data_IF_974247404788
#
_entry.id   IF_974247404788
#
_cell.length_a   1.000
_cell.length_b   1.000
_cell.length_c   1.000
_cell.angle_alpha   90.00
_cell.angle_beta   90.00
_cell.angle_gamma   90.00
#
_symmetry.space_group_name_H-M   'P 1'
#
loop_
_entity.id
_entity.type
_entity.pdbx_description
1 polymer ?
#
# COMPACT_ATOMS: atom_id res chain seq x y z
N UNK A 1 -3.37 13.57 -10.72
CA UNK A 1 -4.05 12.13 -10.93
C UNK A 1 -4.65 11.72 -9.43
N UNK A 2 -5.52 11.23 -8.69
CA UNK A 2 -6.30 10.89 -7.39
C UNK A 2 -5.28 9.59 -6.93
N UNK A 3 -5.04 9.73 -5.64
CA UNK A 3 -4.05 8.78 -5.12
C UNK A 3 -4.72 7.07 -5.54
N UNK A 4 -6.21 7.32 -5.59
CA UNK A 4 -7.41 6.06 -5.67
C UNK A 4 -6.63 5.37 -7.21
N UNK A 5 -6.85 6.35 -7.73
CA UNK A 5 -6.94 5.59 -9.36
C UNK A 5 -5.55 4.95 -9.75
N UNK A 6 -4.70 6.25 -9.18
CA UNK A 6 -2.58 5.42 -9.04
C UNK A 6 -2.40 4.15 -8.42
N UNK A 7 -3.34 3.62 -7.36
CA UNK A 7 -3.00 2.14 -6.68
C UNK A 7 -4.37 1.26 -7.60
N UNK A 8 -5.18 1.55 -7.83
CA UNK A 8 -5.82 0.59 -8.82
C UNK A 8 -5.51 0.41 -10.22
N UNK A 9 -4.76 1.28 -10.40
CA UNK A 9 -3.69 1.18 -11.80
C UNK A 9 -2.73 0.04 -11.68
N UNK A 10 -2.01 0.56 -10.73
CA UNK A 10 -0.77 -0.50 -10.42
C UNK A 10 -0.87 -2.13 -9.80
N UNK A 11 -2.33 -1.98 -9.18
CA UNK A 11 -3.28 -3.65 -8.86
C UNK A 11 -3.10 -4.01 -10.26
N UNK A 12 -2.14 -5.20 -10.22
CA UNK A 12 -2.84 -5.89 -11.30
C UNK A 12 -4.13 -7.49 -11.23
N UNK A 13 -3.66 -8.14 -12.15
CA UNK A 13 -5.02 -9.42 -11.57
C UNK A 13 -4.03 -10.15 -10.49
N UNK A 14 -3.12 -9.77 -10.26
CA UNK A 14 -1.84 -11.02 -9.24
C UNK A 14 -2.37 -10.56 -7.95
N UNK A 15 -2.89 -9.33 -7.51
CA UNK A 15 -2.32 -8.84 -6.48
C UNK A 15 -3.78 -8.43 -6.08
N UNK A 16 -4.56 -8.91 -4.93
CA UNK A 16 -5.49 -8.71 -4.32
C UNK A 16 -5.12 -7.48 -3.05
N UNK A 17 -6.26 -6.24 -3.38
CA UNK A 17 -6.54 -5.36 -2.33
C UNK A 17 -7.39 -5.84 -1.28
N UNK A 18 -7.13 -6.28 -0.06
CA UNK A 18 -7.50 -6.64 0.80
C UNK A 18 -8.32 -5.13 1.96
N UNK A 19 -7.46 -4.36 2.15
CA UNK A 19 -7.64 -3.15 2.85
C UNK A 19 -7.29 -1.98 2.07
N UNK A 20 -7.96 -1.15 2.10
CA UNK A 20 -7.59 0.37 1.44
C UNK A 20 -8.36 1.18 2.34
N UNK A 21 -7.96 1.55 3.66
CA UNK A 21 -8.63 2.25 4.44
C UNK A 21 -7.88 3.78 5.26
N UNK A 22 -8.21 5.13 4.67
CA UNK A 22 -8.04 6.53 5.69
C UNK A 22 -8.40 6.16 7.10
N UNK A 23 -7.82 6.42 8.24
CA UNK A 23 -7.93 6.80 9.66
C UNK A 23 -7.08 8.10 9.95
N UNK A 24 -8.39 8.83 10.10
CA UNK A 24 -8.14 10.62 10.29
C UNK A 24 -8.15 11.01 11.96
N UNK A 25 -7.92 10.17 12.81
CA UNK A 25 -8.14 10.48 14.66
C UNK A 25 -7.38 11.56 14.81
N UNK A 26 -6.31 10.91 14.22
CA UNK A 26 -5.28 12.71 14.96
C UNK A 26 -4.19 12.97 13.63
N UNK A 27 -3.63 12.03 13.21
CA UNK A 27 -2.54 12.58 12.53
C UNK A 27 -2.69 11.40 10.73
N UNK A 28 -3.55 11.77 9.86
CA UNK A 28 -4.15 11.06 8.80
C UNK A 28 -3.16 10.19 8.44
N UNK A 29 -3.39 8.74 8.41
CA UNK A 29 -2.82 7.68 8.05
C UNK A 29 -3.82 6.65 7.16
N UNK A 30 -2.69 6.35 5.87
CA UNK A 30 -3.42 5.31 4.66
C UNK A 30 -2.89 3.99 5.28
N UNK A 31 -3.73 3.16 5.11
CA UNK A 31 -4.01 1.52 5.68
C UNK A 31 -4.21 0.99 3.97
N UNK A 32 -2.61 0.05 3.62
CA UNK A 32 -3.07 -0.90 2.77
C UNK A 32 -2.83 -1.83 2.99
N UNK A 33 -3.48 -3.12 2.60
CA UNK A 33 -3.33 -4.30 2.49
C UNK A 33 -3.43 -5.51 1.28
N UNK A 34 -2.59 -5.86 1.24
CA UNK A 34 -2.01 -6.87 -0.33
C UNK A 34 -1.85 -7.94 0.14
N UNK A 35 -2.54 -9.18 -0.60
CA UNK A 35 -2.03 -10.30 -0.57
C UNK A 35 -1.80 -10.89 -2.09
N UNK A 36 -0.78 -11.61 -2.38
CA UNK A 36 -0.29 -11.90 -3.49
C UNK A 36 0.81 -12.43 -3.96
N UNK A 37 1.47 -12.86 -4.59
CA UNK A 37 2.96 -13.22 -5.22
C UNK A 37 4.29 -12.43 -4.75
N UNK A 38 5.32 -12.02 -3.96
CA UNK A 38 6.40 -11.52 -3.50
C UNK A 38 6.68 -10.25 -4.82
N UNK A 39 7.30 -11.09 -6.07
CA UNK A 39 7.41 -10.15 -7.13
C UNK A 39 6.26 -9.00 -7.92
N UNK A 40 4.75 -9.10 -7.44
CA UNK A 40 4.19 -8.31 -7.66
C UNK A 40 3.84 -7.53 -6.18
N UNK A 41 3.71 -7.64 -5.37
CA UNK A 41 3.59 -6.90 -4.11
C UNK A 41 4.85 -5.92 -3.97
N UNK A 42 6.23 -6.25 -4.27
CA UNK A 42 7.47 -5.75 -4.53
C UNK A 42 7.03 -4.97 -5.68
N UNK A 43 7.08 -5.27 -6.83
CA UNK A 43 6.92 -3.98 -7.96
C UNK A 43 5.44 -3.12 -7.27
N UNK A 44 4.28 -3.51 -6.77
CA UNK A 44 3.51 -2.35 -6.66
C UNK A 44 3.87 -1.58 -5.53
N UNK A 45 4.89 -2.19 -4.28
CA UNK A 45 5.14 -1.09 -2.99
C UNK A 45 6.20 -0.04 -4.13
N UNK A 46 7.23 -0.53 -4.47
CA UNK A 46 8.55 0.59 -4.75
C UNK A 46 7.49 1.14 -5.81
N UNK A 47 7.14 0.89 -6.80
CA UNK A 47 6.49 1.76 -7.67
C UNK A 47 5.37 2.97 -6.73
N UNK A 48 4.77 2.39 -5.81
CA UNK A 48 3.71 3.10 -5.25
C UNK A 48 4.78 4.12 -4.66
N UNK A 49 5.40 4.01 -3.74
CA UNK A 49 6.59 4.71 -2.75
C UNK A 49 7.81 5.62 -3.55
N UNK A 50 7.78 5.18 -4.64
CA UNK A 50 8.72 6.00 -5.98
C UNK A 50 7.72 7.32 -6.62
N UNK A 51 6.48 6.84 -6.42
CA UNK A 51 5.44 8.03 -7.26
C UNK A 51 5.16 8.49 -5.89
N UNK A 52 5.16 8.28 -5.17
CA UNK A 52 4.02 9.34 -3.85
C UNK A 52 4.52 10.51 -3.18
N UNK A 53 4.83 11.84 -3.15
CA UNK A 53 4.79 12.63 -2.84
C UNK A 53 4.29 13.45 -1.60
N UNK A 54 2.85 13.01 -1.63
CA UNK A 54 2.03 13.73 -0.17
C UNK A 54 1.99 12.79 0.90
N UNK A 55 2.41 11.39 0.71
CA UNK A 55 2.42 10.05 2.04
C UNK A 55 3.76 10.35 2.02
N UNK A 56 4.24 10.49 3.46
CA UNK A 56 5.35 9.38 4.35
C UNK A 56 5.42 7.84 4.59
N UNK A 57 6.15 7.36 4.11
CA UNK A 57 6.02 5.91 4.63
C UNK A 57 6.20 5.63 5.93
N UNK A 58 5.63 5.07 6.59
CA UNK A 58 5.39 4.72 8.08
C UNK A 58 6.09 3.19 8.30
N UNK A 59 5.54 2.25 8.09
CA UNK A 59 5.63 0.80 8.12
C UNK A 59 5.23 -0.40 7.05
N UNK A 60 6.07 -1.05 6.92
CA UNK A 60 5.64 -2.29 6.25
C UNK A 60 5.71 -3.53 6.88
N UNK A 61 4.67 -4.42 7.08
CA UNK A 61 4.44 -5.77 8.02
C UNK A 61 4.76 -7.05 6.46
N UNK A 62 5.23 -8.10 6.57
CA UNK A 62 4.71 -8.97 5.32
C UNK A 62 5.01 -9.92 6.07
N UNK A 63 3.98 -11.44 6.12
CA UNK A 63 4.10 -12.45 6.37
C UNK A 63 3.46 -12.87 5.22
N UNK A 64 4.15 -14.47 5.19
CA UNK A 64 3.84 -15.70 4.18
C UNK A 64 2.71 -16.38 4.70
N UNK A 65 1.99 -16.91 3.65
CA UNK A 65 0.32 -17.03 4.19
C UNK A 65 0.80 -18.84 3.94
N UNK A 66 -0.01 -19.54 4.47
CA UNK A 66 0.03 -21.11 3.98
C UNK A 66 -0.18 -21.23 2.82
N UNK A 67 -1.20 -20.72 2.25
CA UNK A 67 -1.51 -20.80 0.43
C UNK A 67 -0.34 -20.34 -0.28
N UNK A 68 0.90 -20.14 0.06
CA UNK A 68 2.30 -20.14 -0.43
C UNK A 68 2.13 -18.18 -0.91
N UNK A 69 1.00 -17.70 -0.84
CA UNK A 69 1.26 -15.77 -1.35
C UNK A 69 1.65 -15.04 0.20
N UNK A 70 1.75 -14.27 -0.34
CA UNK A 70 2.21 -12.72 0.76
C UNK A 70 1.48 -11.89 0.96
N UNK A 71 1.09 -11.60 2.30
CA UNK A 71 -0.01 -10.77 2.65
C UNK A 71 1.32 -9.63 2.94
N UNK A 72 1.10 -8.73 2.58
CA UNK A 72 1.88 -7.21 2.90
C UNK A 72 0.78 -6.20 3.54
N UNK A 73 1.52 -5.55 4.84
CA UNK A 73 0.39 -4.41 5.27
C UNK A 73 1.57 -3.20 4.99
N UNK A 74 1.04 -2.25 4.50
CA UNK A 74 1.34 -0.74 4.42
C UNK A 74 0.40 -0.08 4.97
N UNK A 75 1.58 0.86 6.05
CA UNK A 75 1.33 2.15 6.49
C UNK A 75 1.78 3.41 6.02
N UNK A 76 0.90 4.64 5.40
CA UNK A 76 1.36 5.60 4.87
C UNK A 76 0.32 6.94 5.69
N UNK A 77 1.34 7.89 5.98
CA UNK A 77 1.25 9.03 6.79
C UNK A 77 1.27 10.15 6.23
N UNK A 78 0.18 11.35 6.03
CA UNK A 78 0.16 12.27 5.24
C UNK A 78 1.34 13.54 5.63
N UNK A 79 1.38 13.81 4.67
CA UNK A 79 2.32 14.78 4.82
C UNK A 79 1.90 15.79 5.33
N UNK A 80 2.70 16.67 6.56
CA UNK A 80 1.84 17.97 7.00
C UNK A 80 2.48 18.85 5.56
N UNK A 81 1.39 19.76 5.06
CA UNK A 81 1.98 21.31 4.19
C UNK A 81 2.80 22.01 5.37
N UNK A 82 3.84 21.92 4.81
CA UNK A 82 4.97 23.11 5.69
C UNK A 82 4.17 24.53 5.25
#
# INVERSE_FOLDING_TARGET
MALDEQIHRLLGDEIELIVYQWDFSSRPILQIQLEGQFQYSYHFLTTLLAQQTLLSFVQLTMEKKENGKLQSHLVLQLKREE
#
